data_IF_116514091135
#
_entry.id   IF_116514091135
#
_cell.length_a   1.000
_cell.length_b   1.000
_cell.length_c   1.000
_cell.angle_alpha   90.00
_cell.angle_beta   90.00
_cell.angle_gamma   90.00
#
_symmetry.space_group_name_H-M   'P 1'
#
loop_
_entity.id
_entity.type
_entity.pdbx_description
1 polymer ?
#
# COMPACT_ATOMS: atom_id res chain seq x y z
N UNK A 1 28.57 -2.98 3.71
CA UNK A 1 29.55 -2.15 2.90
C UNK A 1 30.11 -1.46 3.02
N UNK A 2 31.52 -1.56 3.00
CA UNK A 2 32.48 -0.59 3.39
C UNK A 2 33.05 0.44 2.94
N UNK A 3 32.23 0.74 1.48
CA UNK A 3 32.05 2.24 0.85
C UNK A 3 31.26 3.21 1.63
N UNK A 4 30.06 2.60 1.69
CA UNK A 4 29.23 3.01 2.80
C UNK A 4 29.51 3.59 4.06
N UNK A 5 30.28 2.36 4.79
CA UNK A 5 30.71 2.72 6.35
C UNK A 5 31.41 3.60 6.39
N UNK A 6 32.39 3.63 5.38
CA UNK A 6 34.14 5.29 5.35
C UNK A 6 32.94 5.96 5.11
N UNK A 7 32.19 6.24 3.93
CA UNK A 7 31.79 7.83 3.46
C UNK A 7 30.51 8.10 5.03
N UNK A 8 29.69 7.38 5.61
CA UNK A 8 29.14 7.81 6.55
C UNK A 8 30.43 8.37 8.13
N UNK A 9 30.92 7.31 7.84
CA UNK A 9 32.61 8.37 8.88
C UNK A 9 32.78 9.16 8.95
N UNK A 10 32.55 9.09 7.62
CA UNK A 10 33.75 10.67 6.89
C UNK A 10 32.76 12.16 6.89
N UNK A 11 31.29 11.66 6.52
CA UNK A 11 30.37 12.75 6.29
C UNK A 11 29.64 12.73 7.37
N UNK A 12 28.85 12.17 7.99
CA UNK A 12 28.47 12.49 9.54
C UNK A 12 29.14 12.52 10.71
N UNK A 13 30.35 12.57 10.72
CA UNK A 13 31.16 13.34 11.92
C UNK A 13 30.64 11.80 12.95
N UNK A 14 29.62 10.89 13.48
CA UNK A 14 29.23 10.18 14.36
C UNK A 14 30.34 9.34 14.69
N UNK A 15 30.72 8.80 15.79
CA UNK A 15 31.43 8.07 16.38
C UNK A 15 31.23 6.82 15.95
N UNK A 16 32.56 5.77 15.55
CA UNK A 16 32.12 4.05 15.00
C UNK A 16 31.18 3.53 15.62
N UNK A 17 30.82 3.40 16.73
CA UNK A 17 29.87 2.59 18.14
C UNK A 17 28.60 3.36 17.35
N UNK A 18 28.20 4.09 16.74
CA UNK A 18 26.73 4.96 15.82
C UNK A 18 26.64 4.33 14.74
N UNK A 19 27.85 3.83 14.08
CA UNK A 19 27.82 3.37 12.90
C UNK A 19 27.82 1.79 12.93
N UNK A 20 26.09 1.13 12.92
CA UNK A 20 25.90 -0.19 13.35
C UNK A 20 26.20 -0.75 11.89
N UNK A 21 26.54 -2.22 12.04
CA UNK A 21 26.98 -3.12 10.83
C UNK A 21 25.73 -4.04 11.33
N UNK A 22 24.47 -4.47 10.68
CA UNK A 22 23.71 -5.33 10.45
C UNK A 22 23.81 -6.06 9.27
N UNK A 23 24.27 -7.53 9.33
CA UNK A 23 23.69 -8.67 8.25
C UNK A 23 23.06 -9.52 7.69
N UNK A 24 21.79 -8.77 8.36
CA UNK A 24 20.53 -9.50 8.33
C UNK A 24 20.02 -9.29 7.12
N UNK A 25 18.64 -10.24 6.41
CA UNK A 25 18.06 -9.68 5.11
C UNK A 25 17.35 -8.34 5.08
N UNK A 26 17.02 -7.64 6.59
CA UNK A 26 16.47 -6.75 5.98
C UNK A 26 17.29 -4.98 5.87
N UNK A 27 18.18 -5.55 5.96
CA UNK A 27 19.73 -4.85 5.01
C UNK A 27 19.86 -4.86 3.72
N UNK A 28 18.74 -5.46 3.01
CA UNK A 28 18.86 -5.61 1.47
C UNK A 28 17.14 -5.34 1.09
N UNK A 29 16.85 -4.04 0.51
CA UNK A 29 15.95 -3.81 0.04
C UNK A 29 15.67 -4.55 -1.38
N UNK A 30 14.24 -4.93 -1.77
CA UNK A 30 13.89 -5.74 -3.33
C UNK A 30 12.71 -4.80 -3.43
N UNK A 31 12.56 -4.33 -4.79
CA UNK A 31 11.06 -3.90 -5.19
C UNK A 31 9.72 -4.91 -5.13
N UNK A 32 10.28 -6.34 -5.33
CA UNK A 32 9.49 -7.16 -5.08
C UNK A 32 10.26 -8.73 -5.46
N UNK A 33 9.47 -9.86 -5.94
CA UNK A 33 10.14 -11.30 -6.59
C UNK A 33 10.86 -10.76 -7.86
N UNK A 34 10.62 -9.54 -8.76
CA UNK A 34 11.49 -9.06 -9.73
C UNK A 34 12.12 -7.95 -9.54
N UNK A 35 13.24 -7.13 -10.13
CA UNK A 35 12.92 -5.44 -10.26
C UNK A 35 14.54 -5.19 -9.52
N UNK A 36 14.82 -3.88 -9.38
CA UNK A 36 16.04 -3.05 -9.07
C UNK A 36 16.14 -3.69 -7.77
N UNK A 37 17.48 -3.96 -7.07
CA UNK A 37 17.59 -4.22 -5.29
C UNK A 37 19.40 -3.90 -4.80
N UNK A 38 19.46 -4.09 -3.63
CA UNK A 38 20.50 -3.49 -3.30
C UNK A 38 20.45 -3.52 -1.51
N UNK A 39 21.81 -3.35 -1.28
CA UNK A 39 21.75 -3.12 0.04
C UNK A 39 21.06 -2.12 0.33
N UNK A 40 21.33 -1.74 1.83
CA UNK A 40 20.74 0.04 2.39
C UNK A 40 21.58 0.32 3.56
N UNK A 41 21.34 1.83 3.28
CA UNK A 41 21.99 2.27 4.74
C UNK A 41 20.46 2.90 5.28
N UNK A 42 20.20 3.05 6.81
CA UNK A 42 19.41 3.68 7.04
C UNK A 42 19.45 4.65 8.03
N UNK A 43 18.51 5.63 8.79
CA UNK A 43 19.45 6.82 9.38
C UNK A 43 18.41 6.84 11.04
N UNK A 44 18.57 6.34 11.88
CA UNK A 44 17.52 6.47 13.30
C UNK A 44 17.82 7.15 14.13
N UNK A 45 17.03 8.06 14.44
CA UNK A 45 16.62 8.69 15.16
C UNK A 45 16.46 8.43 17.14
N UNK A 46 17.62 9.01 17.80
CA UNK A 46 17.33 8.29 19.49
C UNK A 46 16.37 9.49 20.06
N UNK A 47 14.78 8.99 20.77
CA UNK A 47 14.27 9.76 21.16
C UNK A 47 14.43 10.17 22.63
N UNK A 48 15.71 9.80 23.00
CA UNK A 48 16.01 9.48 24.06
C UNK A 48 15.92 8.37 25.50
N UNK A 49 16.27 8.26 26.61
CA UNK A 49 15.86 7.19 28.07
C UNK A 49 14.85 7.11 28.37
N UNK A 50 14.04 7.75 28.11
CA UNK A 50 12.63 8.08 28.74
C UNK A 50 11.84 7.41 27.99
N UNK A 51 11.85 6.63 26.63
CA UNK A 51 11.35 6.13 25.66
C UNK A 51 11.58 4.79 25.48
N UNK A 52 10.86 3.12 26.12
CA UNK A 52 11.70 1.57 25.48
C UNK A 52 12.23 1.76 24.63
N UNK A 53 13.30 0.66 24.19
CA UNK A 53 13.75 0.49 22.76
C UNK A 53 15.23 0.38 23.04
N UNK A 54 15.93 -0.18 22.10
CA UNK A 54 17.57 -0.32 21.94
C UNK A 54 17.68 -0.03 20.49
N UNK A 55 18.93 0.46 20.44
CA UNK A 55 19.64 0.54 19.01
C UNK A 55 19.16 -0.37 18.12
N UNK A 56 19.47 -0.23 16.23
CA UNK A 56 19.19 -1.14 15.54
C UNK A 56 20.06 -2.58 15.66
N UNK A 57 19.43 -3.75 16.04
CA UNK A 57 20.50 -4.69 16.02
C UNK A 57 20.67 -5.36 17.49
N UNK A 58 19.58 -4.72 18.39
CA UNK A 58 20.31 -4.82 19.72
C UNK A 58 18.74 -6.03 19.83
N UNK A 59 18.84 -6.25 21.21
CA UNK A 59 17.47 -7.26 21.63
C UNK A 59 16.28 -6.55 21.71
N UNK A 60 16.45 -5.24 22.04
CA UNK A 60 15.67 -4.72 22.37
C UNK A 60 14.78 -3.49 20.99
N UNK A 61 15.38 -3.83 19.74
CA UNK A 61 14.95 -3.20 18.92
C UNK A 61 13.88 -2.88 18.16
N UNK A 62 13.26 -3.48 18.69
CA UNK A 62 11.61 -3.54 18.53
C UNK A 62 10.88 -2.01 19.11
N UNK A 63 11.42 -1.52 20.32
CA UNK A 63 10.81 -0.27 21.16
C UNK A 63 10.74 1.04 19.99
N UNK A 64 9.82 1.62 20.58
CA UNK A 64 10.01 3.18 20.20
C UNK A 64 11.03 4.05 19.80
N UNK A 65 11.93 3.47 20.64
CA UNK A 65 12.99 4.72 20.99
C UNK A 65 13.71 5.30 19.93
N UNK A 66 14.30 4.21 19.36
CA UNK A 66 15.02 4.56 17.71
C UNK A 66 14.55 3.83 16.76
N UNK A 67 13.54 5.07 15.68
CA UNK A 67 13.02 5.16 14.39
C UNK A 67 13.61 5.46 13.64
N UNK A 68 13.87 4.50 12.38
CA UNK A 68 14.06 4.90 11.57
C UNK A 68 13.39 5.77 10.85
N UNK A 69 14.34 7.42 10.47
CA UNK A 69 13.76 8.17 9.47
C UNK A 69 13.84 8.05 8.24
N UNK A 70 14.77 7.78 7.55
CA UNK A 70 15.53 7.66 6.66
C UNK A 70 16.32 6.69 6.28
N UNK A 71 15.74 6.00 5.17
CA UNK A 71 16.43 4.95 4.28
C UNK A 71 17.26 5.59 3.30
N UNK A 72 18.15 5.03 2.79
CA UNK A 72 18.94 5.04 1.53
C UNK A 72 19.30 3.82 0.65
N UNK A 73 18.84 3.48 -0.22
CA UNK A 73 19.08 1.77 -1.04
C UNK A 73 20.01 2.03 -2.16
N UNK A 74 21.18 1.20 -2.10
CA UNK A 74 22.07 1.68 -2.90
C UNK A 74 21.32 0.50 -3.89
N UNK A 75 21.04 0.89 -5.19
CA UNK A 75 20.32 -0.01 -6.40
C UNK A 75 21.81 -0.36 -7.35
N UNK A 76 22.30 -1.74 -6.70
CA UNK A 76 23.05 -2.50 -7.53
C UNK A 76 22.89 -3.48 -8.31
N UNK A 77 21.60 -3.78 -8.41
CA UNK A 77 21.02 -5.18 -8.85
C UNK A 77 19.92 -4.68 -9.79
N UNK A 78 19.63 -6.06 -10.04
CA UNK A 78 18.23 -6.19 -10.95
C UNK A 78 18.23 -7.94 -10.20
N UNK A 79 17.15 -8.19 -9.62
CA UNK A 79 16.24 -9.30 -9.74
C UNK A 79 15.29 -9.84 -10.88
N UNK A 80 16.05 -11.27 -11.80
CA UNK A 80 15.29 -11.13 -12.71
C UNK A 80 14.31 -12.15 -12.67
N UNK A 81 15.27 -12.89 -11.65
CA UNK A 81 13.66 -14.43 -11.24
C UNK A 81 14.25 -14.66 -9.78
N UNK A 82 13.54 -15.58 -9.15
CA UNK A 82 13.55 -15.86 -7.88
C UNK A 82 15.50 -16.28 -7.20
N UNK A 83 16.12 -16.61 -8.21
CA UNK A 83 17.38 -17.30 -8.48
C UNK A 83 18.44 -16.70 -9.50
N UNK A 84 17.83 -15.45 -10.05
CA UNK A 84 18.83 -14.99 -11.00
C UNK A 84 19.22 -13.30 -10.33
N UNK A 85 20.33 -12.70 -10.73
CA UNK A 85 20.59 -11.78 -10.05
C UNK A 85 21.75 -11.06 -10.71
N UNK A 86 21.79 -10.11 -11.36
CA UNK A 86 22.43 -9.50 -12.37
C UNK A 86 22.84 -8.31 -11.48
N UNK A 87 24.19 -7.67 -12.56
CA UNK A 87 24.68 -5.93 -11.97
C UNK A 87 23.75 -5.23 -12.80
N UNK A 88 23.25 -4.13 -12.43
CA UNK A 88 22.37 -2.78 -12.72
C UNK A 88 23.61 -2.15 -13.84
N UNK A 89 23.17 -1.68 -14.98
CA UNK A 89 24.24 -1.20 -15.94
C UNK A 89 24.90 0.15 -15.34
N UNK A 90 23.92 0.91 -14.71
CA UNK A 90 24.02 1.91 -14.24
C UNK A 90 23.52 2.06 -12.77
N UNK A 91 24.23 1.80 -11.36
CA UNK A 91 24.02 1.98 -10.05
C UNK A 91 23.24 3.42 -9.81
N UNK A 92 22.45 3.53 -8.86
CA UNK A 92 21.41 4.65 -8.39
C UNK A 92 21.48 4.13 -6.99
N UNK A 93 21.31 5.31 -6.81
CA UNK A 93 20.56 5.21 -5.07
C UNK A 93 19.20 6.09 -5.11
N UNK A 94 18.13 5.09 -4.31
CA UNK A 94 17.22 5.71 -4.32
C UNK A 94 17.17 5.90 -2.70
N UNK A 95 16.15 7.11 -2.20
CA UNK A 95 15.98 7.46 -0.92
C UNK A 95 14.57 7.55 -0.36
N UNK A 96 14.12 7.12 0.82
CA UNK A 96 12.24 7.71 1.30
C UNK A 96 12.79 7.72 2.55
N UNK A 97 11.97 8.80 3.28
CA UNK A 97 12.11 9.68 4.20
C UNK A 97 10.43 9.81 4.68
N UNK A 98 10.15 9.13 6.09
CA UNK A 98 9.13 9.43 6.28
C UNK A 98 8.39 10.37 7.17
N UNK A 99 7.64 10.48 5.97
CA UNK A 99 7.00 12.27 6.63
C UNK A 99 6.72 13.09 7.84
N UNK A 100 5.90 11.49 8.34
CA UNK A 100 5.07 11.45 9.70
C UNK A 100 6.45 11.54 10.91
N UNK A 101 7.39 10.69 10.52
CA UNK A 101 8.86 10.49 11.46
C UNK A 101 9.32 11.67 11.33
N UNK A 102 9.78 12.47 10.38
CA UNK A 102 10.56 12.95 10.37
C UNK A 102 9.69 14.49 11.07
N UNK A 103 8.73 14.63 10.55
CA UNK A 103 7.83 15.65 11.51
C UNK A 103 7.48 15.72 12.94
N UNK A 104 7.83 14.31 13.41
CA UNK A 104 7.60 14.48 14.56
C UNK A 104 8.80 14.65 15.68
N UNK A 105 10.13 14.24 14.54
CA UNK A 105 11.20 14.29 14.91
C UNK A 105 11.52 16.25 15.72
N UNK A 106 10.87 16.61 14.12
CA UNK A 106 11.51 18.36 14.33
C UNK A 106 10.55 18.66 15.02
N UNK A 107 9.05 18.54 15.40
CA UNK A 107 8.06 18.89 16.04
C UNK A 107 8.38 18.65 18.16
N UNK A 108 9.25 17.68 18.15
CA UNK A 108 9.54 17.28 19.53
C UNK A 108 9.00 16.78 20.11
N UNK A 109 8.45 15.39 19.05
CA UNK A 109 7.04 14.28 20.02
C UNK A 109 7.69 13.20 19.46
N UNK A 110 7.54 11.97 19.62
CA UNK A 110 7.59 10.54 19.61
C UNK A 110 6.34 9.93 18.98
N UNK A 111 5.17 10.45 18.72
CA UNK A 111 4.40 10.25 18.25
C UNK A 111 3.94 10.46 17.05
N UNK A 112 4.05 9.69 15.69
CA UNK A 112 3.11 10.57 14.93
C UNK A 112 2.26 11.06 15.09
N UNK A 113 1.08 10.60 15.73
CA UNK A 113 -0.33 11.07 16.03
C UNK A 113 -0.55 12.75 16.61
N UNK A 114 0.92 12.97 17.35
CA UNK A 114 0.80 14.30 17.85
C UNK A 114 1.53 15.40 17.27
N UNK A 115 1.91 14.85 15.76
CA UNK A 115 2.26 15.89 15.05
C UNK A 115 1.29 17.12 14.26
N UNK A 116 1.04 17.93 13.77
CA UNK A 116 0.19 19.15 13.25
C UNK A 116 -0.66 18.33 12.87
N UNK A 117 -0.79 17.84 11.20
CA UNK A 117 -1.09 17.18 10.48
C UNK A 117 -2.41 16.06 11.46
N UNK A 118 -1.55 15.09 11.89
CA UNK A 118 -1.83 13.93 12.18
C UNK A 118 -3.35 15.00 13.04
N UNK A 119 -3.03 14.87 14.19
CA UNK A 119 -3.73 15.30 15.40
C UNK A 119 -4.93 15.92 14.84
N UNK A 120 -4.68 16.99 13.63
CA UNK A 120 -5.96 17.59 13.52
C UNK A 120 -6.69 17.12 12.49
N UNK A 121 -6.39 15.50 12.03
CA UNK A 121 -7.26 14.52 11.31
C UNK A 121 -7.85 13.51 12.34
N UNK A 122 -6.96 13.07 13.34
CA UNK A 122 -7.44 12.31 14.42
C UNK A 122 -9.00 13.32 15.23
N UNK A 123 -8.91 14.81 15.49
CA UNK A 123 -9.67 15.17 15.89
C UNK A 123 -11.23 15.68 14.77
N UNK A 124 -10.79 15.65 14.08
CA UNK A 124 -11.72 15.47 12.61
C UNK A 124 -12.57 14.48 12.77
N UNK A 125 -11.88 13.61 12.89
CA UNK A 125 -12.65 11.99 13.02
C UNK A 125 -13.79 12.11 14.14
N UNK A 126 -13.04 12.31 15.29
CA UNK A 126 -13.67 12.56 16.93
C UNK A 126 -15.35 13.88 16.25
N UNK A 127 -15.32 14.74 15.96
CA UNK A 127 -15.48 15.50 15.65
C UNK A 127 -17.06 14.59 14.18
N UNK A 128 -16.58 14.02 13.41
CA UNK A 128 -17.69 13.52 12.63
C UNK A 128 -18.32 12.69 12.95
N UNK A 129 -17.67 11.75 13.65
CA UNK A 129 -18.47 10.46 14.83
C UNK A 129 -19.30 10.98 15.82
N UNK A 130 -18.91 11.86 16.54
CA UNK A 130 -19.51 12.52 17.66
C UNK A 130 -18.38 11.60 18.92
N UNK A 131 -18.10 11.44 18.98
CA UNK A 131 -17.59 10.58 19.82
C UNK A 131 -16.04 10.74 20.13
N UNK A 132 -16.01 11.24 21.77
CA UNK A 132 -14.52 12.07 22.11
C UNK A 132 -13.73 11.13 22.35
N UNK A 133 -12.58 11.71 21.89
CA UNK A 133 -11.37 10.61 22.27
C UNK A 133 -10.79 9.93 23.52
N UNK A 134 -10.61 8.83 24.01
CA UNK A 134 -10.48 8.00 25.25
C UNK A 134 -9.07 6.99 24.60
N UNK A 135 -8.66 6.83 26.13
CA UNK A 135 -7.30 6.12 26.21
C UNK A 135 -8.49 4.66 24.90
N UNK A 136 -8.99 4.50 25.34
CA UNK A 136 -9.48 3.12 24.92
C UNK A 136 -10.05 3.08 23.22
N UNK A 137 -10.56 3.89 22.46
CA UNK A 137 -11.02 4.06 21.80
C UNK A 137 -10.20 5.00 20.63
N UNK A 138 -9.11 6.04 20.87
CA UNK A 138 -7.88 6.69 20.20
C UNK A 138 -7.46 5.71 19.10
N UNK A 139 -7.34 4.24 19.31
CA UNK A 139 -6.52 3.67 18.34
C UNK A 139 -7.83 4.03 16.99
N UNK A 140 -8.34 3.60 17.36
CA UNK A 140 -9.94 3.52 15.94
C UNK A 140 -9.86 5.32 15.42
N UNK A 141 -9.58 6.37 15.77
CA UNK A 141 -9.34 7.18 15.48
C UNK A 141 -8.54 7.63 15.10
N UNK A 142 -7.19 6.74 15.41
CA UNK A 142 -5.51 6.85 14.70
C UNK A 142 -5.89 6.34 13.54
N UNK A 143 -6.40 5.16 13.20
CA UNK A 143 -6.95 4.40 11.95
C UNK A 143 -7.65 5.41 10.94
N UNK A 144 -8.91 6.01 11.34
CA UNK A 144 -9.00 6.54 10.57
C UNK A 144 -8.78 7.78 9.79
N UNK A 145 -7.81 8.44 10.74
CA UNK A 145 -7.10 9.45 10.20
C UNK A 145 -6.05 8.77 9.14
N UNK A 146 -5.16 8.25 9.82
CA UNK A 146 -4.46 7.50 8.64
C UNK A 146 -5.23 6.61 7.49
N UNK A 147 -5.60 6.04 7.38
CA UNK A 147 -6.67 5.81 5.85
C UNK A 147 -7.60 6.27 5.46
N UNK A 148 -7.83 7.35 6.13
CA UNK A 148 -8.43 8.38 5.13
C UNK A 148 -7.32 9.08 3.93
N UNK A 149 -6.18 9.30 4.38
CA UNK A 149 -5.14 10.41 3.60
C UNK A 149 -4.60 9.11 2.44
N UNK A 150 -4.53 7.87 2.88
CA UNK A 150 -4.28 6.61 1.90
C UNK A 150 -5.06 6.44 0.91
N UNK A 151 -6.46 6.31 1.36
CA UNK A 151 -7.39 6.44 0.54
C UNK A 151 -7.72 7.27 -0.25
N UNK A 152 -7.92 8.86 0.10
CA UNK A 152 -7.90 9.51 -0.95
C UNK A 152 -7.04 9.91 -1.70
N UNK A 153 -5.39 9.87 -1.19
CA UNK A 153 -4.29 9.72 -2.48
C UNK A 153 -4.40 8.40 -3.81
N UNK A 154 -5.05 7.38 -3.18
CA UNK A 154 -4.77 6.22 -3.98
C UNK A 154 -6.13 6.76 -5.28
N UNK A 155 -7.34 7.15 -4.60
CA UNK A 155 -8.20 7.72 -5.26
C UNK A 155 -7.87 8.76 -6.38
N UNK A 156 -7.24 9.94 -5.94
CA UNK A 156 -6.67 11.12 -6.61
C UNK A 156 -6.21 10.65 -7.65
N UNK A 157 -4.93 9.48 -7.93
CA UNK A 157 -4.04 9.26 -8.64
C UNK A 157 -5.23 7.99 -9.43
N UNK A 158 -6.22 7.93 -9.39
CA UNK A 158 -7.11 7.11 -10.43
C UNK A 158 -7.93 5.41 -9.93
N UNK A 159 -7.50 5.34 -8.56
CA UNK A 159 -7.06 3.55 -8.70
C UNK A 159 -8.58 3.85 -7.66
N UNK A 160 -9.40 2.80 -8.28
CA UNK A 160 -10.94 2.43 -7.88
C UNK A 160 -10.93 1.41 -6.94
N UNK A 161 -12.23 1.14 -6.10
CA UNK A 161 -12.44 0.34 -5.68
C UNK A 161 -12.70 -0.91 -6.01
N UNK A 162 -11.98 -2.03 -6.18
CA UNK A 162 -12.56 -3.72 -7.36
C UNK A 162 -12.18 -4.96 -6.17
N UNK A 163 -12.32 -5.96 -6.89
CA UNK A 163 -12.27 -7.23 -5.71
C UNK A 163 -10.62 -7.67 -6.22
N UNK A 164 -9.93 -7.41 -7.40
CA UNK A 164 -8.34 -7.58 -7.57
C UNK A 164 -7.32 -6.54 -7.84
N UNK A 165 -6.37 -6.72 -7.83
CA UNK A 165 -5.09 -5.53 -8.25
C UNK A 165 -5.18 -4.82 -6.88
N UNK A 166 -4.65 -3.40 -7.38
CA UNK A 166 -4.84 -2.41 -6.60
C UNK A 166 -5.89 -2.03 -5.70
N UNK A 167 -7.10 -2.37 -6.84
CA UNK A 167 -8.48 -1.64 -6.51
C UNK A 167 -8.42 -2.05 -5.03
N UNK A 168 -8.45 -4.09 -4.84
CA UNK A 168 -8.67 -4.74 -4.12
C UNK A 168 -8.39 -4.25 -2.68
N UNK A 169 -6.90 -3.89 -3.02
CA UNK A 169 -6.36 -2.89 -1.35
C UNK A 169 -6.93 -1.89 -1.25
N UNK A 170 -7.08 -1.60 -2.25
CA UNK A 170 -7.44 0.10 -1.70
C UNK A 170 -8.78 -0.14 -1.20
N UNK A 171 -10.01 -0.89 -1.50
CA UNK A 171 -10.94 -2.22 -0.92
C UNK A 171 -10.87 -2.17 0.54
N UNK A 172 -10.02 -2.93 0.63
CA UNK A 172 -9.33 -3.15 1.99
C UNK A 172 -9.50 -2.15 2.97
N UNK A 173 -8.35 -1.30 2.62
CA UNK A 173 -8.13 0.01 3.41
C UNK A 173 -9.49 0.57 4.22
N UNK A 174 -10.09 0.78 2.74
CA UNK A 174 -11.58 1.73 3.47
C UNK A 174 -12.44 0.92 4.52
N UNK A 175 -12.13 -0.42 3.68
CA UNK A 175 -13.33 -1.11 4.73
C UNK A 175 -12.57 -1.28 6.38
N UNK A 176 -10.90 -1.39 6.67
CA UNK A 176 -10.72 -1.08 8.07
C UNK A 176 -10.96 -0.25 8.03
N UNK A 177 -11.15 1.24 7.66
CA UNK A 177 -11.01 2.47 8.05
C UNK A 177 -12.70 2.60 8.65
N UNK A 178 -13.38 2.18 8.03
CA UNK A 178 -15.03 1.92 8.32
C UNK A 178 -15.45 1.13 9.18
N UNK A 179 -14.69 -0.09 9.64
CA UNK A 179 -14.64 -0.96 10.75
C UNK A 179 -14.61 0.07 12.14
N UNK A 180 -13.74 0.71 11.83
CA UNK A 180 -13.27 1.20 13.09
C UNK A 180 -14.02 2.70 13.47
N UNK A 181 -14.43 3.49 12.36
CA UNK A 181 -15.75 4.36 12.25
C UNK A 181 -17.03 3.44 13.05
N UNK A 182 -17.35 1.94 12.58
CA UNK A 182 -18.57 1.28 13.14
C UNK A 182 -18.27 0.90 15.08
N UNK A 183 -17.27 0.88 14.88
CA UNK A 183 -16.51 0.11 16.43
C UNK A 183 -16.55 1.72 17.27
N UNK A 184 -16.84 2.94 16.75
CA UNK A 184 -16.68 4.26 17.18
C UNK A 184 -18.75 4.73 17.56
N UNK A 185 -19.61 3.76 17.05
CA UNK A 185 -20.98 3.72 17.02
C UNK A 185 -21.69 4.89 16.46
N UNK A 186 -20.55 4.56 14.89
CA UNK A 186 -20.98 5.77 13.74
C UNK A 186 -21.85 4.72 12.89
N UNK A 187 -23.30 5.14 12.84
CA UNK A 187 -24.15 4.10 12.01
C UNK A 187 -24.16 4.74 10.34
N UNK A 188 -24.04 5.72 10.11
CA UNK A 188 -24.11 6.60 8.72
C UNK A 188 -22.57 6.95 8.04
N UNK A 189 -22.66 6.56 6.51
CA UNK A 189 -21.51 7.25 6.37
C UNK A 189 -20.61 8.74 6.86
N UNK A 190 -19.59 8.16 6.88
CA UNK A 190 -18.62 9.82 7.93
C UNK A 190 -17.47 10.11 7.40
N UNK A 191 -16.74 9.05 6.58
CA UNK A 191 -15.58 9.08 6.12
C UNK A 191 -15.06 9.67 5.11
N UNK A 192 -16.42 10.00 4.35
CA UNK A 192 -16.27 10.87 3.36
C UNK A 192 -16.28 12.95 3.55
N UNK A 193 -16.90 12.69 4.86
CA UNK A 193 -16.78 14.03 5.65
C UNK A 193 -15.47 14.60 5.76
N UNK A 194 -14.87 13.98 6.38
CA UNK A 194 -13.28 13.83 6.01
C UNK A 194 -12.46 14.76 5.18
N UNK A 195 -12.87 14.03 3.96
CA UNK A 195 -11.95 14.25 2.72
C UNK A 195 -11.85 15.62 2.95
N UNK A 196 -12.79 16.81 3.47
CA UNK A 196 -12.45 18.49 3.54
C UNK A 196 -11.79 18.53 4.15
N UNK A 197 -11.28 18.14 5.32
CA UNK A 197 -10.02 18.12 6.50
C UNK A 197 -8.76 17.79 6.20
N UNK A 198 -8.83 17.02 5.59
CA UNK A 198 -7.76 16.71 4.75
C UNK A 198 -7.27 17.68 3.41
N UNK A 199 -7.78 17.91 3.10
CA UNK A 199 -7.82 19.17 1.90
C UNK A 199 -7.23 20.50 2.34
N UNK A 200 -8.85 21.00 3.54
CA UNK A 200 -7.78 22.00 4.24
C UNK A 200 -6.24 21.91 4.88
N UNK A 201 -5.68 20.60 5.06
CA UNK A 201 -4.02 20.60 5.68
C UNK A 201 -3.27 20.09 4.17
N UNK A 202 -3.91 19.43 3.63
CA UNK A 202 -2.34 19.10 1.91
C UNK A 202 -3.04 19.56 0.87
N UNK A 203 -3.98 20.43 0.34
CA UNK A 203 -4.28 20.56 -0.54
C UNK A 203 -3.55 21.97 -1.29
N UNK A 204 -2.85 22.44 -0.52
CA UNK A 204 -1.79 23.55 -0.95
C UNK A 204 -0.85 22.73 -1.82
N UNK A 205 -0.14 21.79 -0.88
CA UNK A 205 0.74 20.90 -1.45
C UNK A 205 0.67 19.72 -2.28
N UNK A 206 -0.60 19.62 -2.92
CA UNK A 206 -1.39 18.22 -3.39
C UNK A 206 -2.56 19.03 -3.73
N UNK A 207 -2.20 19.77 -5.08
CA UNK A 207 -3.54 20.21 -5.70
C UNK A 207 -4.58 19.18 -6.56
N UNK A 208 -3.78 17.77 -6.76
CA UNK A 208 -4.79 16.81 -6.62
C UNK A 208 -6.04 16.45 -5.86
N UNK A 209 -5.51 16.73 -5.07
CA UNK A 209 -6.71 16.44 -3.98
C UNK A 209 -7.86 17.51 -3.77
N UNK A 210 -7.67 18.60 -4.24
CA UNK A 210 -8.53 19.59 -4.43
C UNK A 210 -9.32 19.18 -6.12
N UNK A 211 -8.74 19.49 -6.66
CA UNK A 211 -9.36 18.44 -8.38
C UNK A 211 -10.45 17.44 -8.30
N UNK A 212 -9.82 16.30 -7.20
CA UNK A 212 -10.44 15.45 -7.26
C UNK A 212 -11.35 15.11 -6.73
N UNK A 213 -11.91 16.12 -5.54
CA UNK A 213 -12.33 15.98 -3.95
C UNK A 213 -13.78 15.30 -4.02
N UNK A 214 -14.58 15.80 -5.14
CA UNK A 214 -15.81 15.30 -5.58
C UNK A 214 -15.98 13.68 -5.89
N UNK A 215 -14.70 13.00 -6.76
CA UNK A 215 -14.53 11.82 -7.01
C UNK A 215 -13.95 10.82 -5.50
N UNK A 216 -13.36 11.70 -4.59
CA UNK A 216 -12.46 10.74 -3.81
C UNK A 216 -14.10 10.90 -2.81
N UNK A 217 -14.87 11.68 -2.37
CA UNK A 217 -15.70 11.99 -1.48
C UNK A 217 -17.20 10.88 -2.34
N UNK A 218 -17.26 10.86 -3.20
CA UNK A 218 -18.54 10.05 -3.63
C UNK A 218 -17.55 8.44 -3.99
N UNK A 219 -17.15 8.39 -4.30
CA UNK A 219 -16.20 7.07 -3.84
C UNK A 219 -16.10 6.39 -2.62
N UNK A 220 -15.40 7.07 -1.47
CA UNK A 220 -15.68 6.78 -0.69
C UNK A 220 -17.22 6.88 -0.02
N UNK A 221 -18.37 7.32 0.11
CA UNK A 221 -19.29 7.42 0.17
C UNK A 221 -19.90 6.02 -0.31
N UNK A 222 -19.92 5.70 -1.40
CA UNK A 222 -20.81 4.61 -2.44
C UNK A 222 -20.02 3.60 -1.69
N UNK A 223 -18.84 3.08 -1.44
CA UNK A 223 -18.49 2.25 -0.62
C UNK A 223 -18.79 1.70 0.93
N UNK A 224 -18.99 2.72 1.77
CA UNK A 224 -19.23 3.08 3.06
C UNK A 224 -20.81 2.68 3.07
N UNK A 225 -21.92 3.13 1.70
CA UNK A 225 -23.08 2.46 1.73
C UNK A 225 -23.25 0.59 1.42
N UNK A 226 -21.98 0.26 0.41
CA UNK A 226 -22.54 -1.11 -0.03
C UNK A 226 -21.83 -1.87 1.04
N UNK A 227 -20.53 -1.53 1.89
CA UNK A 227 -20.13 -2.20 3.41
C UNK A 227 -20.95 -2.64 4.15
N UNK A 228 -21.79 -0.87 4.58
CA UNK A 228 -22.75 -0.82 5.56
C UNK A 228 -24.02 -1.99 4.81
N UNK A 229 -24.23 -2.48 3.96
CA UNK A 229 -25.12 -3.33 3.48
C UNK A 229 -24.63 -4.78 3.53
N UNK A 230 -23.45 -5.13 3.49
CA UNK A 230 -22.36 -6.25 3.14
C UNK A 230 -22.25 -6.52 4.79
N UNK A 231 -22.09 -5.55 5.47
CA UNK A 231 -21.94 -5.79 7.39
C UNK A 231 -23.32 -6.25 8.13
N UNK A 232 -24.19 -5.46 7.48
CA UNK A 232 -25.83 -6.17 8.04
C UNK A 232 -26.10 -7.42 7.81
N UNK A 233 -25.51 -8.05 6.00
CA UNK A 233 -25.99 -9.50 6.17
C UNK A 233 -24.82 -10.31 6.47
N UNK A 234 -23.38 -9.72 6.63
CA UNK A 234 -22.81 -10.73 7.65
C UNK A 234 -22.93 -11.31 9.00
N UNK A 235 -23.19 -9.79 9.34
CA UNK A 235 -23.47 -10.07 10.90
C UNK A 235 -24.99 -11.27 10.77
N UNK A 236 -26.17 -11.01 10.01
CA UNK A 236 -27.13 -11.38 10.32
C UNK A 236 -26.80 -13.48 9.90
N UNK A 237 -26.07 -13.24 9.13
CA UNK A 237 -24.87 -14.78 8.71
C UNK A 237 -24.88 -15.67 9.99
N UNK A 238 -24.05 -14.78 10.13
CA UNK A 238 -22.97 -14.67 11.56
C UNK A 238 -23.98 -15.48 12.73
N UNK A 239 -24.93 -14.54 13.12
CA UNK A 239 -25.42 -14.57 14.27
C UNK A 239 -26.40 -16.24 13.92
N UNK A 240 -26.68 -16.26 12.62
CA UNK A 240 -27.79 -17.60 12.48
C UNK A 240 -26.54 -18.49 12.64
N UNK A 241 -25.57 -18.61 12.71
CA UNK A 241 -24.43 -19.38 13.04
C UNK A 241 -23.92 -19.59 14.81
N UNK A 242 -24.34 -18.86 15.75
CA UNK A 242 -24.18 -18.97 16.98
C UNK A 242 -25.12 -18.87 17.61
N UNK A 243 -25.03 -20.46 17.93
CA UNK A 243 -25.85 -21.32 19.48
C UNK A 243 -25.16 -20.59 20.51
N UNK A 244 -26.34 -19.94 21.37
CA UNK A 244 -26.10 -19.42 22.98
C UNK A 244 -25.98 -20.53 23.72
N UNK A 245 -26.18 -21.92 23.13
CA UNK A 245 -26.65 -22.62 23.86
C UNK A 245 -24.97 -23.58 24.10
N UNK A 246 -24.25 -23.51 23.14
CA UNK A 246 -23.12 -24.41 22.96
C UNK A 246 -21.67 -22.79 23.35
N UNK A 247 -21.30 -22.78 24.54
CA UNK A 247 -20.04 -22.03 25.03
C UNK A 247 -19.07 -22.75 25.81
N UNK A 248 -17.68 -22.64 25.09
CA UNK A 248 -17.06 -22.29 24.08
C UNK A 248 -17.53 -22.62 22.81
N UNK A 249 -18.30 -21.81 21.43
CA UNK A 249 -18.16 -22.46 20.07
C UNK A 249 -17.02 -22.03 19.01
N UNK A 250 -16.74 -22.81 18.55
CA UNK A 250 -15.84 -22.62 17.05
C UNK A 250 -16.94 -22.30 15.97
N UNK A 251 -16.34 -21.23 15.10
CA UNK A 251 -17.24 -21.27 14.09
C UNK A 251 -16.21 -21.54 13.00
N UNK A 252 -16.53 -22.70 11.94
CA UNK A 252 -15.91 -23.18 11.02
C UNK A 252 -15.21 -21.86 10.33
N UNK A 253 -13.76 -22.73 9.80
CA UNK A 253 -12.55 -22.41 8.89
C UNK A 253 -13.35 -21.89 7.56
N UNK A 254 -14.32 -22.47 6.97
CA UNK A 254 -15.20 -22.47 5.63
C UNK A 254 -15.43 -21.36 5.93
N UNK A 255 -16.56 -21.62 7.00
CA UNK A 255 -18.03 -20.54 7.10
C UNK A 255 -17.39 -18.76 7.40
N UNK A 256 -16.14 -19.05 7.91
CA UNK A 256 -15.62 -17.77 8.70
C UNK A 256 -15.08 -17.17 7.10
N UNK A 257 -14.14 -18.15 6.30
CA UNK A 257 -13.98 -18.01 4.39
C UNK A 257 -15.32 -17.41 3.57
N UNK A 258 -15.95 -18.03 3.61
CA UNK A 258 -17.36 -17.49 2.78
C UNK A 258 -18.04 -16.19 3.36
N UNK A 259 -18.09 -15.91 4.50
CA UNK A 259 -18.19 -14.11 5.32
C UNK A 259 -17.39 -13.73 4.66
N UNK A 260 -15.75 -14.05 4.39
CA UNK A 260 -14.94 -12.87 3.83
C UNK A 260 -14.76 -12.70 2.44
N UNK A 261 -14.93 -13.79 1.85
CA UNK A 261 -14.66 -14.12 0.18
C UNK A 261 -16.21 -13.46 -0.50
N UNK A 262 -17.26 -13.89 -0.22
CA UNK A 262 -18.21 -14.13 -0.85
C UNK A 262 -19.12 -12.53 -0.26
N UNK A 263 -18.88 -12.39 0.95
CA UNK A 263 -19.70 -11.42 1.43
C UNK A 263 -19.07 -10.42 1.86
N UNK A 264 -17.59 -10.29 1.65
CA UNK A 264 -16.66 -9.56 1.80
C UNK A 264 -16.69 -9.18 3.24
N UNK A 265 -17.02 -9.77 4.37
CA UNK A 265 -17.18 -9.33 5.72
C UNK A 265 -15.63 -10.51 6.29
N UNK A 266 -14.65 -8.66 7.12
CA UNK A 266 -13.45 -9.14 7.36
C UNK A 266 -13.59 -9.92 8.46
N UNK A 267 -12.65 -10.84 8.48
CA UNK A 267 -11.93 -12.09 9.58
C UNK A 267 -11.75 -11.19 11.04
N UNK A 268 -11.03 -10.06 11.18
CA UNK A 268 -10.80 -10.02 11.95
C UNK A 268 -12.40 -9.21 12.74
N UNK A 269 -13.29 -8.45 11.64
CA UNK A 269 -14.41 -8.65 12.21
C UNK A 269 -15.51 -9.57 12.57
N UNK A 270 -15.23 -10.54 12.12
CA UNK A 270 -16.09 -11.79 12.59
C UNK A 270 -15.14 -12.25 13.66
N UNK A 271 -14.11 -12.32 14.81
CA UNK A 271 -13.48 -12.74 15.35
C UNK A 271 -13.79 -11.35 16.61
N UNK A 272 -14.07 -10.45 16.54
CA UNK A 272 -14.46 -9.70 17.39
C UNK A 272 -15.91 -9.66 18.04
N UNK A 273 -16.98 -9.77 16.89
CA UNK A 273 -18.61 -10.33 16.83
C UNK A 273 -18.38 -11.68 17.95
N UNK A 274 -17.58 -12.77 17.35
CA UNK A 274 -17.36 -14.17 18.36
C UNK A 274 -16.86 -14.03 19.14
N UNK A 275 -16.27 -13.11 19.99
CA UNK A 275 -15.61 -12.61 20.89
C UNK A 275 -16.81 -12.49 22.20
N UNK A 276 -17.33 -11.74 21.81
CA UNK A 276 -18.61 -11.18 23.00
C UNK A 276 -19.54 -12.14 23.08
N UNK A 277 -19.69 -13.29 22.31
CA UNK A 277 -20.23 -14.34 22.43
C UNK A 277 -19.71 -15.86 22.92
N UNK A 278 -18.03 -15.46 23.51
CA UNK A 278 -17.35 -16.84 23.72
C UNK A 278 -17.12 -17.76 23.04
N UNK A 279 -16.99 -17.36 21.59
CA UNK A 279 -16.86 -18.16 20.27
C UNK A 279 -15.59 -18.03 19.74
N UNK A 280 -14.80 -18.70 18.83
CA UNK A 280 -13.40 -18.46 18.38
C UNK A 280 -13.41 -18.96 16.57
N UNK A 281 -12.74 -18.59 15.76
CA UNK A 281 -12.57 -18.79 14.63
C UNK A 281 -11.76 -19.92 14.48
N UNK A 282 -12.18 -20.89 13.90
CA UNK A 282 -10.96 -21.89 13.03
C UNK A 282 -10.09 -21.60 12.11
N UNK A 283 -8.71 -21.04 12.83
CA UNK A 283 -8.04 -20.15 11.52
C UNK A 283 -7.51 -21.16 10.61
N UNK A 284 -7.43 -22.83 11.21
CA UNK A 284 -6.49 -23.55 10.04
C UNK A 284 -7.43 -24.29 8.75
N UNK A 285 -8.53 -23.74 9.42
CA UNK A 285 -9.83 -24.11 8.28
C UNK A 285 -10.19 -22.65 7.41
N UNK A 286 -9.99 -21.89 7.83
CA UNK A 286 -9.93 -20.47 7.05
C UNK A 286 -8.50 -20.45 5.93
N UNK A 287 -7.45 -20.62 6.54
CA UNK A 287 -6.44 -20.66 5.76
C UNK A 287 -6.24 -21.56 5.01
N UNK A 288 -6.86 -22.74 5.16
CA UNK A 288 -6.43 -23.99 4.23
C UNK A 288 -7.87 -23.41 2.82
N UNK A 289 -9.11 -22.88 3.14
CA UNK A 289 -9.80 -22.65 1.95
C UNK A 289 -9.13 -21.24 1.29
N UNK A 290 -8.72 -19.95 2.10
CA UNK A 290 -7.86 -19.31 1.30
C UNK A 290 -6.72 -19.96 0.26
N UNK A 291 -6.29 -20.43 0.66
CA UNK A 291 -4.81 -21.20 0.00
C UNK A 291 -5.54 -21.91 -1.00
N UNK A 292 -6.78 -22.64 -0.80
CA UNK A 292 -7.31 -23.22 -1.76
C UNK A 292 -7.90 -22.12 -2.74
N UNK A 293 -8.62 -21.68 -2.62
CA UNK A 293 -9.20 -20.22 -3.47
C UNK A 293 -7.98 -19.65 -3.96
N UNK A 294 -6.69 -19.03 -3.43
CA UNK A 294 -5.72 -18.93 -4.07
C UNK A 294 -4.85 -19.36 -5.17
N UNK A 295 -4.81 -20.95 -4.87
CA UNK A 295 -5.08 -21.70 -5.76
C UNK A 295 -5.60 -21.75 -7.21
N UNK A 296 -6.91 -21.74 -7.23
CA UNK A 296 -8.19 -21.64 -8.10
C UNK A 296 -8.13 -20.36 -8.85
N UNK A 297 -7.45 -18.96 -7.99
CA UNK A 297 -7.35 -17.96 -8.72
C UNK A 297 -6.34 -17.63 -10.05
N UNK A 298 -5.06 -18.92 -9.05
CA UNK A 298 -3.69 -18.67 -9.83
C UNK A 298 -4.03 -19.50 -11.46
N UNK A 299 -4.88 -20.64 -11.02
CA UNK A 299 -5.25 -21.20 -12.22
C UNK A 299 -5.97 -21.13 -13.40
N UNK A 300 -6.85 -19.73 -12.63
CA UNK A 300 -7.72 -19.28 -13.79
C UNK A 300 -7.22 -17.83 -14.14
N UNK A 301 -6.28 -17.68 -13.87
CA UNK A 301 -5.30 -16.21 -14.25
C UNK A 301 -4.77 -16.33 -15.48
N UNK A 302 -5.36 -16.03 -16.47
CA UNK A 302 -4.45 -16.18 -17.81
C UNK A 302 -3.41 -15.01 -18.00
N UNK A 303 -2.85 -14.69 -16.80
CA UNK A 303 -1.87 -13.73 -17.05
C UNK A 303 -2.34 -12.02 -16.13
N UNK A 304 -1.79 -11.38 -15.52
CA UNK A 304 -2.15 -9.90 -15.65
C UNK A 304 -1.93 -9.26 -16.79
N UNK A 305 -3.10 -8.69 -17.82
CA UNK A 305 -3.39 -8.07 -18.95
C UNK A 305 -2.10 -7.60 -19.70
N UNK A 306 -0.90 -7.69 -18.74
CA UNK A 306 0.92 -7.22 -19.37
C UNK A 306 0.66 -8.72 -19.89
N UNK A 307 0.15 -8.96 -21.35
CA UNK A 307 0.76 -10.80 -22.25
C UNK A 307 2.35 -9.58 -22.07
N UNK A 308 3.29 -10.60 -21.46
CA UNK A 308 4.47 -11.03 -21.39
C UNK A 308 4.67 -10.97 -23.12
N UNK A 309 5.34 -10.28 -23.68
CA UNK A 309 5.39 -10.45 -25.08
C UNK A 309 6.44 -11.70 -25.31
N UNK A 310 6.40 -12.30 -26.72
CA UNK A 310 6.80 -13.93 -26.46
C UNK A 310 8.59 -13.78 -26.61
N UNK A 311 8.99 -14.43 -26.21
CA UNK A 311 10.82 -14.29 -26.41
C UNK A 311 11.04 -13.75 -27.35
N UNK A 312 10.99 -14.17 -28.50
CA UNK A 312 11.27 -13.36 -30.14
C UNK A 312 10.63 -12.31 -29.96
N UNK A 313 9.78 -11.91 -29.38
CA UNK A 313 9.39 -10.16 -29.38
C UNK A 313 10.11 -9.34 -28.48
N UNK A 314 10.65 -10.01 -27.40
CA UNK A 314 11.39 -9.63 -26.33
C UNK A 314 13.12 -9.36 -27.07
N UNK A 315 13.17 -10.40 -28.11
CA UNK A 315 14.70 -10.31 -28.31
C UNK A 315 15.10 -9.40 -29.33
N UNK A 316 13.71 -9.20 -30.16
CA UNK A 316 13.47 -8.00 -31.19
C UNK A 316 13.68 -6.57 -30.46
N UNK A 317 12.90 -6.39 -29.39
CA UNK A 317 12.79 -5.33 -28.30
C UNK A 317 14.00 -4.84 -28.23
N UNK A 318 14.99 -5.98 -27.37
CA UNK A 318 16.04 -5.51 -27.34
C UNK A 318 16.76 -5.20 -28.12
N UNK A 319 17.03 -5.17 -29.67
CA UNK A 319 17.79 -5.18 -30.55
C UNK A 319 17.29 -3.58 -31.28
N UNK A 320 16.47 -2.99 -30.77
CA UNK A 320 15.86 -1.76 -31.02
C UNK A 320 16.51 -0.79 -30.28
N UNK A 321 16.99 0.65 -30.27
CA UNK A 321 17.38 2.16 -29.69
C UNK A 321 16.30 1.90 -28.67
N UNK A 322 16.80 2.34 -27.39
CA UNK A 322 16.16 2.80 -26.48
C UNK A 322 15.18 3.95 -26.73
N UNK A 323 14.02 3.95 -26.49
CA UNK A 323 13.32 5.43 -26.88
C UNK A 323 13.31 6.26 -26.25
N UNK A 324 13.48 7.86 -26.71
CA UNK A 324 14.15 8.79 -26.44
C UNK A 324 12.70 9.57 -25.97
N UNK A 325 12.50 9.69 -24.65
CA UNK A 325 11.74 10.88 -24.29
C UNK A 325 11.69 12.43 -24.47
N UNK A 326 10.86 13.25 -25.13
CA UNK A 326 11.01 14.82 -25.54
C UNK A 326 10.16 15.24 -24.80
N UNK A 327 9.15 14.93 -24.50
CA UNK A 327 8.15 15.71 -23.59
C UNK A 327 8.74 16.77 -22.61
N UNK A 328 9.73 16.97 -22.20
CA UNK A 328 10.19 17.87 -21.69
C UNK A 328 10.40 18.94 -22.01
N UNK A 329 10.48 19.19 -23.66
CA UNK A 329 11.18 20.17 -24.34
C UNK A 329 9.95 20.70 -25.75
N UNK A 330 9.40 19.58 -25.99
CA UNK A 330 8.16 19.58 -27.48
C UNK A 330 6.89 18.81 -26.67
N UNK A 331 6.16 19.92 -27.62
CA UNK A 331 4.51 19.54 -27.64
C UNK A 331 4.27 18.48 -28.41
N UNK A 332 4.93 18.53 -29.61
CA UNK A 332 4.91 18.11 -31.10
C UNK A 332 5.80 18.33 -31.53
N UNK A 333 6.29 15.93 -32.55
CA UNK A 333 7.12 15.98 -32.83
C UNK A 333 7.28 15.01 -34.12
N UNK A 334 7.96 14.62 -34.70
CA UNK A 334 7.43 13.27 -35.81
C UNK A 334 8.48 12.12 -35.56
N UNK A 335 7.96 11.29 -35.26
CA UNK A 335 8.73 10.46 -35.13
C UNK A 335 8.60 8.91 -36.14
N UNK A 336 9.00 7.96 -35.74
CA UNK A 336 8.95 6.84 -36.70
C UNK A 336 8.30 5.55 -35.92
N UNK A 337 7.56 4.84 -36.44
CA UNK A 337 6.91 3.81 -36.03
C UNK A 337 7.85 2.39 -36.11
N UNK A 338 8.57 2.08 -35.17
CA UNK A 338 9.57 0.81 -35.70
C UNK A 338 8.55 -0.39 -35.64
N UNK A 339 8.18 -0.50 -34.21
CA UNK A 339 7.22 -1.96 -34.25
C UNK A 339 5.76 -1.70 -34.00
N UNK A 340 4.95 -2.52 -34.97
CA UNK A 340 3.03 -2.95 -34.41
C UNK A 340 2.71 -4.16 -33.45
N UNK A 341 2.88 -4.36 -32.92
CA UNK A 341 2.55 -5.60 -31.68
C UNK A 341 0.73 -5.86 -31.88
N UNK A 342 0.00 -6.79 -32.08
CA UNK A 342 -1.22 -7.35 -32.03
C UNK A 342 -1.18 -8.56 -31.55
N UNK A 343 -1.47 -8.91 -30.03
CA UNK A 343 -1.87 -10.74 -29.82
C UNK A 343 -0.55 -11.25 -30.17
N UNK A 344 0.74 -10.66 -29.58
CA UNK A 344 1.60 -11.22 -29.32
C UNK A 344 2.17 -11.55 -31.21
N UNK A 345 2.14 -10.64 -31.87
CA UNK A 345 2.52 -11.31 -33.02
C UNK A 345 2.71 -9.63 -33.42
N UNK A 346 4.06 -9.28 -34.71
CA UNK A 346 4.39 -8.73 -35.15
C UNK A 346 3.65 -8.11 -36.70
N UNK A 347 3.28 -6.96 -37.20
CA UNK A 347 2.07 -6.39 -38.09
C UNK A 347 2.72 -5.03 -38.92
N UNK A 348 3.03 -4.95 -39.77
CA UNK A 348 3.56 -4.22 -41.08
C UNK A 348 2.35 -2.87 -41.26
N UNK A 349 0.75 -3.78 -40.68
CA UNK A 349 -0.38 -2.97 -40.92
C UNK A 349 -1.32 -3.36 -40.51
N UNK A 350 -2.07 -2.07 -39.76
CA UNK A 350 -2.94 -2.19 -39.29
C UNK A 350 -4.32 -2.09 -39.46
N UNK A 351 -5.77 -2.20 -39.42
CA UNK A 351 -6.58 -1.93 -39.44
C UNK A 351 -7.58 -0.54 -38.93
N UNK A 352 -7.97 0.47 -38.77
CA UNK A 352 -8.49 1.12 -38.30
C UNK A 352 -9.81 0.36 -37.03
N UNK A 353 -9.54 1.38 -35.80
CA UNK A 353 -9.93 0.67 -34.52
C UNK A 353 -9.46 -0.63 -34.25
N UNK A 354 -8.33 -0.91 -34.72
CA UNK A 354 -7.76 -2.09 -34.23
C UNK A 354 -6.73 -1.33 -32.46
N UNK A 355 -7.10 -2.84 -31.39
CA UNK A 355 -6.15 -2.28 -30.57
C UNK A 355 -4.71 -2.91 -30.75
N UNK A 356 -3.69 -2.30 -30.68
CA UNK A 356 -2.09 -2.44 -30.85
C UNK A 356 -1.76 -1.83 -30.02
N UNK A 357 -0.58 -2.71 -29.76
CA UNK A 357 0.94 -1.56 -29.61
C UNK A 357 1.73 -0.94 -30.15
N UNK A 358 2.15 0.09 -30.06
CA UNK A 358 3.13 0.47 -31.01
C UNK A 358 4.43 1.42 -30.07
N UNK A 359 5.46 0.68 -31.01
CA UNK A 359 6.79 0.79 -30.62
C UNK A 359 7.20 2.09 -31.54
N UNK A 360 7.93 3.48 -30.98
CA UNK A 360 7.98 4.48 -31.02
C UNK A 360 9.76 4.69 -30.96
N UNK A 361 10.68 5.08 -32.29
CA UNK A 361 11.60 6.31 -31.35
C UNK A 361 11.60 6.94 -30.62
N UNK A 362 10.76 7.69 -30.77
CA UNK A 362 10.55 8.94 -29.12
C UNK A 362 9.10 9.50 -29.26
N UNK A 363 8.73 9.36 -28.01
CA UNK A 363 7.47 10.08 -27.02
C UNK A 363 7.73 11.41 -26.47
N UNK A 364 6.29 12.01 -26.62
CA UNK A 364 6.35 13.06 -25.51
C UNK A 364 5.36 12.75 -24.95
N UNK A 365 4.50 12.06 -24.46
CA UNK A 365 3.70 11.43 -23.51
C UNK A 365 3.66 10.21 -23.39
N UNK A 366 4.01 10.11 -21.67
CA UNK A 366 3.73 8.29 -21.34
C UNK A 366 2.85 8.27 -20.60
N UNK A 367 1.66 8.13 -21.06
CA UNK A 367 0.42 7.46 -20.50
C UNK A 367 0.80 6.08 -20.00
N UNK A 368 0.12 5.81 -18.99
CA UNK A 368 0.00 4.46 -18.49
C UNK A 368 -0.76 3.72 -19.26
N UNK A 369 -0.72 1.99 -19.37
CA UNK A 369 -1.16 1.64 -20.26
C UNK A 369 -2.88 1.31 -19.71
N UNK A 370 -3.92 2.45 -20.13
CA UNK A 370 -5.12 2.01 -19.30
C UNK A 370 -5.73 0.70 -19.52
N UNK A 371 -5.83 0.04 -18.63
CA UNK A 371 -6.43 -1.52 -18.21
C UNK A 371 -7.86 -1.64 -18.72
#
# INVERSE_FOLDING_TARGET
>A
DIEAENLWTKISGLSNKKIIKISTSDKFWSMGDTGPCGPCSEIFYDHGPLIEGGPPGSKDEDGDRFIEIWNLVFMQFEQISKNERVNLPKPSIDTGMGLERISAVLQNTHNNYETDMMKDLVEASSLVTGVEKTKDNIVSHRVVADHLRSISFLIAEGVLPSNEGRGYVLRRIMRRAMRHTHLLGASDPVIFKLVKSLIEQMGDAFPELVTQKLTIENTIKDEEIKFKDTLDRGMSLLMNEIDEKVSPGILSGHKAFELYDTYGFPLDLTEDVLKSYGWKVDHKGFEKSMNEQKIKARQAWSGSGDDAYNQDILKLLLDLPPTNFRGYDENTFETKIDLIIKNNKIYENVLANEKVDIICLSLIHISEPTR
#
